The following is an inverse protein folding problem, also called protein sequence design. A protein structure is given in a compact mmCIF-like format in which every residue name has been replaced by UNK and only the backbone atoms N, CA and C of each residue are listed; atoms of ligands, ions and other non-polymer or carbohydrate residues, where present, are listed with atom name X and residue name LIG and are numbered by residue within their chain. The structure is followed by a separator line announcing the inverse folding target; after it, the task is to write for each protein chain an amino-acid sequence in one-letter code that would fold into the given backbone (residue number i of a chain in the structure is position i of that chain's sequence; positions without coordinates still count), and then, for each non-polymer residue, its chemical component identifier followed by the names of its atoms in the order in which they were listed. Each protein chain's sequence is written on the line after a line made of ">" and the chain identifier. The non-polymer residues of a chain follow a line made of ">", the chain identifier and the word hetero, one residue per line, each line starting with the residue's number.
data_IF_300375155393
#
_entry.id   IF_300375155393
#
_cell.length_a   1.000
_cell.length_b   1.000
_cell.length_c   1.000
_cell.angle_alpha   90.00
_cell.angle_beta   90.00
_cell.angle_gamma   90.00
#
_symmetry.space_group_name_H-M   'P 1'
#
loop_
_entity.id
_entity.type
_entity.pdbx_description
1 polymer ?
#
# COMPACT_ATOMS: atom_id res chain seq x y z
N UNK A 1 2.46 13.86 -0.57
CA UNK A 1 3.33 14.42 -1.81
C UNK A 1 5.15 14.67 -1.82
N UNK A 2 4.86 15.47 -0.68
CA UNK A 2 6.59 16.61 -0.22
C UNK A 2 7.48 14.91 0.62
N UNK A 3 6.62 14.13 1.01
CA UNK A 3 7.50 12.80 1.41
C UNK A 3 8.43 12.31 -0.22
N UNK A 4 7.63 12.01 -0.70
CA UNK A 4 8.36 11.15 -2.06
C UNK A 4 8.48 12.21 -3.30
N UNK A 5 8.55 13.49 -3.29
CA UNK A 5 8.83 14.15 -4.28
C UNK A 5 9.11 15.54 -3.40
N UNK A 6 10.02 16.09 -3.25
CA UNK A 6 10.71 17.83 -3.08
C UNK A 6 10.21 18.75 -3.35
N UNK A 7 9.16 18.93 -3.39
CA UNK A 7 8.54 19.80 -4.42
C UNK A 7 7.57 20.85 -3.26
N UNK A 8 8.36 21.73 -3.32
CA UNK A 8 7.22 22.99 -1.90
C UNK A 8 6.01 23.45 -3.08
N UNK A 9 5.13 23.08 -3.43
CA UNK A 9 4.13 23.38 -4.10
C UNK A 9 3.02 23.77 -3.47
N UNK A 10 2.68 25.26 -3.26
CA UNK A 10 1.53 26.00 -2.65
C UNK A 10 0.06 24.42 -2.38
N UNK A 11 -0.42 24.41 -1.43
CA UNK A 11 -1.68 23.46 -1.38
C UNK A 11 -2.66 24.11 -2.22
N UNK A 12 -3.21 25.23 -2.22
CA UNK A 12 -4.04 26.17 -3.20
C UNK A 12 -3.72 25.34 -4.39
N UNK A 13 -2.81 25.38 -4.98
CA UNK A 13 -2.28 25.22 -6.50
C UNK A 13 -2.42 23.44 -6.93
N UNK A 14 -1.52 22.62 -5.58
CA UNK A 14 -2.26 21.39 -6.23
C UNK A 14 -3.74 20.63 -5.71
N UNK A 15 -4.56 21.61 -5.16
CA UNK A 15 -5.79 21.43 -5.02
C UNK A 15 -6.34 22.20 -5.88
N UNK A 16 -6.15 23.02 -6.80
CA UNK A 16 -6.69 23.29 -8.10
C UNK A 16 -6.44 22.36 -9.58
N UNK A 17 -4.84 21.90 -9.77
CA UNK A 17 -4.73 20.98 -10.41
C UNK A 17 -5.17 19.62 -10.36
N UNK A 18 -5.32 19.06 -9.23
CA UNK A 18 -5.78 17.58 -9.21
C UNK A 18 -7.35 17.76 -9.19
N UNK A 19 -7.80 19.17 -9.37
CA UNK A 19 -9.18 19.20 -9.12
C UNK A 19 -9.57 19.43 -10.87
N UNK A 20 -9.01 20.36 -11.77
CA UNK A 20 -9.00 20.51 -13.25
C UNK A 20 -8.35 18.93 -13.95
N UNK A 21 -7.85 18.24 -13.13
CA UNK A 21 -7.60 17.26 -13.97
C UNK A 21 -9.00 16.35 -13.64
N UNK A 22 -9.28 16.26 -12.65
CA UNK A 22 -10.42 15.46 -12.65
C UNK A 22 -12.10 15.88 -13.41
N UNK A 23 -12.14 17.15 -13.28
CA UNK A 23 -13.34 18.18 -13.85
C UNK A 23 -13.48 18.12 -14.84
N UNK A 24 -12.52 18.55 -15.93
CA UNK A 24 -12.38 18.69 -17.09
C UNK A 24 -12.57 17.07 -17.90
N UNK A 25 -11.94 16.58 -17.76
CA UNK A 25 -12.52 15.05 -18.33
C UNK A 25 -13.82 14.80 -18.21
N UNK A 26 -14.75 15.05 -17.25
CA UNK A 26 -15.58 14.97 -16.60
C UNK A 26 -16.68 15.38 -17.55
N UNK A 27 -16.60 16.67 -17.29
CA UNK A 27 -17.37 17.82 -17.57
C UNK A 27 -17.22 17.53 -19.37
N UNK A 28 -16.14 17.11 -20.05
CA UNK A 28 -16.50 16.80 -21.52
C UNK A 28 -16.84 15.68 -22.02
N UNK A 29 -16.96 14.11 -21.28
CA UNK A 29 -17.73 13.59 -21.48
C UNK A 29 -19.10 13.90 -21.22
N UNK A 30 -19.63 14.61 -20.24
CA UNK A 30 -20.85 14.65 -19.96
C UNK A 30 -21.67 16.00 -20.77
N UNK A 31 -21.28 16.66 -21.44
CA UNK A 31 -21.34 17.46 -22.23
C UNK A 31 -21.40 16.63 -23.84
N UNK A 32 -20.85 15.60 -23.92
CA UNK A 32 -20.64 15.40 -25.64
C UNK A 32 -21.49 14.01 -25.23
N UNK A 33 -21.88 13.15 -24.11
CA UNK A 33 -22.46 12.05 -24.06
C UNK A 33 -23.33 12.10 -23.22
N UNK A 34 -23.91 13.43 -22.80
CA UNK A 34 -24.86 13.94 -21.51
C UNK A 34 -24.93 12.78 -20.25
N UNK A 35 -26.08 12.65 -20.03
CA UNK A 35 -26.61 11.82 -18.46
C UNK A 35 -25.97 9.73 -18.70
N UNK A 36 -26.10 9.33 -19.94
CA UNK A 36 -25.52 8.28 -20.36
C UNK A 36 -23.86 8.26 -20.17
N UNK A 37 -23.42 9.63 -21.00
CA UNK A 37 -21.67 9.10 -20.92
C UNK A 37 -21.36 9.40 -19.72
N UNK A 38 -21.79 10.34 -18.52
CA UNK A 38 -20.95 10.76 -17.09
C UNK A 38 -21.56 9.50 -16.53
N UNK A 39 -23.13 8.50 -16.52
CA UNK A 39 -22.55 7.27 -15.99
C UNK A 39 -21.52 6.22 -16.40
N UNK A 40 -21.37 5.83 -17.25
CA UNK A 40 -20.35 5.06 -17.50
C UNK A 40 -19.13 5.59 -17.44
N UNK A 41 -18.87 6.74 -17.26
CA UNK A 41 -17.94 7.75 -17.01
C UNK A 41 -17.55 7.29 -15.16
N UNK A 42 -18.11 7.74 -14.77
CA UNK A 42 -18.54 6.98 -12.95
C UNK A 42 -17.92 5.46 -12.78
N UNK A 43 -19.03 4.50 -13.41
CA UNK A 43 -18.47 3.33 -13.48
C UNK A 43 -17.21 3.13 -13.87
N UNK A 44 -16.10 3.63 -15.35
CA UNK A 44 -15.16 3.26 -15.63
C UNK A 44 -14.00 3.81 -14.30
N UNK A 45 -14.25 4.94 -13.78
CA UNK A 45 -13.57 5.48 -12.04
C UNK A 45 -13.76 4.51 -11.19
N UNK A 46 -14.88 3.86 -11.03
CA UNK A 46 -14.97 3.13 -9.91
C UNK A 46 -13.94 1.66 -10.52
N UNK A 47 -13.80 1.21 -11.55
CA UNK A 47 -13.35 -0.09 -12.12
C UNK A 47 -11.98 0.42 -11.62
N UNK A 48 -11.19 1.71 -12.03
CA UNK A 48 -9.36 2.16 -12.02
C UNK A 48 -9.67 2.15 -10.82
N UNK A 49 -10.39 2.76 -9.68
CA UNK A 49 -10.24 2.23 -8.19
C UNK A 49 -10.65 1.35 -7.62
N UNK A 50 -11.14 0.09 -8.38
CA UNK A 50 -10.93 -1.51 -7.64
C UNK A 50 -9.62 -2.09 -8.15
N UNK A 51 -9.02 -1.61 -9.56
CA UNK A 51 -7.89 -1.94 -9.19
C UNK A 51 -6.58 -1.71 -8.43
N UNK A 52 -6.83 -0.33 -7.90
CA UNK A 52 -5.54 0.80 -6.95
C UNK A 52 -5.67 0.25 -5.73
N UNK A 53 -6.88 -0.35 -4.92
CA UNK A 53 -7.43 -0.65 -4.04
C UNK A 53 -6.54 -1.59 -3.52
N UNK A 54 -6.22 -3.11 -3.86
CA UNK A 54 -5.80 -4.27 -3.50
C UNK A 54 -4.39 -3.99 -2.88
N UNK A 55 -3.82 -2.98 -3.86
CA UNK A 55 -2.19 -2.86 -3.58
C UNK A 55 -2.05 -1.49 -2.78
N UNK A 56 -2.79 -0.71 -2.45
CA UNK A 56 -2.62 0.03 -1.36
C UNK A 56 -3.08 -0.59 -0.04
N UNK A 57 -4.32 -1.55 -0.08
CA UNK A 57 -4.42 -2.06 0.99
C UNK A 57 -3.53 -2.87 1.75
N UNK A 58 -2.84 -3.73 1.10
CA UNK A 58 -1.96 -5.04 1.39
C UNK A 58 -0.86 -4.38 2.52
N UNK A 59 -0.04 -3.65 1.71
CA UNK A 59 0.70 -2.77 2.35
C UNK A 59 0.40 -2.60 3.97
N UNK A 60 -0.89 -1.24 3.78
CA UNK A 60 -1.19 -0.49 4.87
C UNK A 60 -1.62 -1.97 5.56
N UNK A 61 -2.14 -2.92 5.26
CA UNK A 61 -2.49 -4.34 6.59
C UNK A 61 -1.35 -4.70 7.19
N UNK A 62 -0.12 -4.70 6.36
CA UNK A 62 1.31 -5.49 6.92
C UNK A 62 2.00 -4.74 7.83
N UNK A 63 1.94 -2.84 7.28
CA UNK A 63 2.12 -2.42 8.04
C UNK A 63 1.83 -1.84 9.61
N UNK A 64 0.25 -2.01 9.51
CA UNK A 64 -0.54 -2.45 10.41
C UNK A 64 -0.24 -3.63 11.87
N UNK A 65 -0.80 -4.38 10.89
CA UNK A 65 -0.44 -5.30 11.59
C UNK A 65 1.65 -5.39 12.59
N UNK A 66 2.23 -4.76 12.45
CA UNK A 66 3.91 -5.05 12.34
C UNK A 66 3.91 -4.82 13.83
N UNK A 67 3.55 -5.34 14.81
CA UNK A 67 4.10 -4.29 16.27
C UNK A 67 5.12 -4.31 16.23
N UNK A 68 6.67 -4.80 15.37
CA UNK A 68 7.65 -3.67 15.71
C UNK A 68 8.06 -2.21 15.30
N UNK A 69 6.46 -1.33 15.14
CA UNK A 69 6.86 -0.13 14.58
C UNK A 69 5.65 0.76 15.71
N UNK A 70 4.81 -0.07 16.39
CA UNK A 70 4.03 0.34 17.48
C UNK A 70 4.36 0.60 19.19
N UNK A 71 5.83 0.33 19.72
CA UNK A 71 5.91 0.62 20.82
C UNK A 71 5.28 -0.57 21.48
N UNK A 72 5.02 0.67 22.64
CA UNK A 72 4.46 0.05 23.90
C UNK A 72 3.01 -0.36 23.83
N UNK A 73 2.62 0.03 22.85
CA UNK A 73 1.07 0.06 22.39
C UNK A 73 0.31 -0.35 21.24
N UNK A 74 0.78 -2.09 21.63
CA UNK A 74 0.26 -3.23 21.11
C UNK A 74 -1.20 -3.19 21.13
N UNK A 75 -0.95 -3.05 19.79
CA UNK A 75 -3.11 -3.22 18.80
C UNK A 75 -3.18 -5.11 19.40
N UNK A 76 -4.30 -5.30 19.74
CA UNK A 76 -4.21 -6.95 20.24
C UNK A 76 -4.28 -7.23 19.43
N UNK A 77 -4.04 -8.84 19.04
CA UNK A 77 -4.06 -9.94 18.05
C UNK A 77 -5.63 -9.69 17.64
N UNK A 78 -6.62 -10.09 18.05
CA UNK A 78 -7.61 -9.58 17.55
C UNK A 78 -8.63 -8.37 16.48
N UNK A 79 -7.99 -7.18 16.93
CA UNK A 79 -8.52 -6.41 15.76
C UNK A 79 -7.05 -6.33 14.96
N UNK A 80 -5.97 -7.12 15.00
CA UNK A 80 -4.63 -7.66 13.76
C UNK A 80 -6.08 -8.45 12.84
N UNK A 81 -6.35 -9.52 13.73
CA UNK A 81 -7.01 -10.49 12.84
C UNK A 81 -8.62 -10.20 12.24
N UNK A 82 -9.75 -9.21 12.74
CA UNK A 82 -10.51 -8.72 11.97
C UNK A 82 -9.73 -7.57 10.80
N UNK A 83 -8.63 -7.10 10.88
CA UNK A 83 -8.56 -5.76 9.85
C UNK A 83 -8.46 -6.79 8.49
N UNK A 84 -7.81 -7.82 8.93
CA UNK A 84 -6.98 -8.92 7.84
C UNK A 84 -8.42 -9.20 7.34
N UNK A 85 -9.31 -9.90 8.01
CA UNK A 85 -10.42 -10.45 7.63
C UNK A 85 -11.31 -9.53 6.66
N UNK A 86 -11.29 -8.43 7.30
CA UNK A 86 -11.94 -7.52 6.28
C UNK A 86 -11.26 -7.15 5.57
N UNK A 87 -9.84 -6.71 5.26
CA UNK A 87 -9.25 -6.91 4.27
C UNK A 87 -8.95 -7.43 2.80
N UNK A 88 -9.51 -8.68 3.37
CA UNK A 88 -10.00 -9.99 2.71
C UNK A 88 -11.36 -9.73 1.85
N UNK A 89 -12.27 -9.59 2.70
CA UNK A 89 -13.44 -9.08 2.09
C UNK A 89 -13.68 -8.04 0.27
N UNK A 90 -12.77 -7.07 1.44
CA UNK A 90 -12.20 -6.30 0.42
C UNK A 90 -11.80 -5.96 -1.03
N UNK A 91 -10.87 -6.53 -0.39
CA UNK A 91 -9.71 -7.36 -2.15
C UNK A 91 -11.14 -8.37 -2.67
N UNK A 92 -11.99 -8.99 -2.20
CA UNK A 92 -12.64 -10.15 -3.06
C UNK A 92 -13.37 -9.69 -3.58
N UNK A 93 -14.13 -8.51 -2.84
CA UNK A 93 -15.22 -7.45 -3.26
C UNK A 93 -14.73 -6.90 -5.07
N UNK A 94 -13.67 -6.34 -4.86
CA UNK A 94 -13.17 -5.50 -5.86
C UNK A 94 -12.78 -5.97 -6.68
N UNK A 95 -12.50 -7.50 -6.27
CA UNK A 95 -11.67 -8.49 -7.77
C UNK A 95 -13.01 -8.58 -8.51
N UNK A 96 -13.95 -8.70 -7.91
CA UNK A 96 -15.77 -9.70 -8.48
C UNK A 96 -16.00 -8.19 -9.47
N UNK A 97 -16.24 -7.31 -8.75
CA UNK A 97 -16.46 -5.79 -9.26
C UNK A 97 -15.69 -6.03 -10.57
N UNK A 98 -14.88 -5.63 -10.49
CA UNK A 98 -13.77 -5.68 -11.60
C UNK A 98 -13.99 -6.35 -12.53
N UNK A 99 -13.84 -7.80 -12.24
CA UNK A 99 -14.29 -9.13 -12.88
C UNK A 99 -15.53 -8.76 -13.94
N UNK A 100 -16.54 -9.02 -12.80
CA UNK A 100 -18.08 -8.57 -13.46
C UNK A 100 -18.19 -7.63 -14.75
N UNK A 101 -17.71 -6.35 -14.17
CA UNK A 101 -17.69 -5.05 -14.91
C UNK A 101 -17.15 -5.27 -16.28
N UNK A 102 -15.75 -5.52 -16.30
CA UNK A 102 -15.19 -5.98 -17.34
C UNK A 102 -15.57 -7.01 -18.64
N UNK A 103 -16.30 -8.11 -17.73
CA UNK A 103 -17.00 -8.95 -18.75
C UNK A 103 -18.35 -8.56 -19.39
N UNK A 104 -18.68 -8.01 -18.55
CA UNK A 104 -20.27 -6.99 -18.70
C UNK A 104 -19.86 -6.17 -20.14
N UNK A 105 -18.80 -5.37 -19.94
CA UNK A 105 -17.90 -4.50 -21.16
C UNK A 105 -18.25 -5.19 -21.80
N UNK A 106 -17.49 -6.47 -22.50
CA UNK A 106 -17.19 -7.30 -23.31
C UNK A 106 -18.54 -7.57 -23.59
N UNK A 107 -19.34 -7.89 -23.30
CA UNK A 107 -20.27 -8.96 -23.69
C UNK A 107 -21.23 -7.81 -24.23
N UNK A 108 -21.36 -6.95 -24.35
CA UNK A 108 -22.42 -5.83 -24.35
C UNK A 108 -22.00 -4.76 -25.48
N UNK A 109 -20.50 -5.22 -25.81
CA UNK A 109 -20.21 -4.43 -26.94
C UNK A 109 -20.76 -4.59 -28.19
N UNK A 110 -21.22 -3.84 -28.85
CA UNK A 110 -21.52 -3.62 -30.49
C UNK A 110 -20.86 -3.83 -31.74
N UNK A 111 -19.45 -4.49 -31.07
CA UNK A 111 -18.47 -4.21 -31.44
C UNK A 111 -18.15 -5.20 -32.87
N UNK A 112 -17.74 -5.77 -34.21
CA UNK A 112 -17.99 -7.17 -34.55
C UNK A 112 -16.96 -8.01 -34.51
N UNK A 113 -17.38 -9.27 -34.01
CA UNK A 113 -17.05 -10.56 -33.30
C UNK A 113 -15.10 -10.70 -33.41
N UNK A 114 -14.09 -10.16 -33.80
CA UNK A 114 -13.28 -10.26 -34.64
C UNK A 114 -12.83 -8.99 -33.50
N UNK A 115 -13.16 -7.57 -33.40
CA UNK A 115 -12.46 -7.20 -32.05
C UNK A 115 -12.82 -7.17 -31.08
N UNK A 116 -14.43 -7.66 -30.29
CA UNK A 116 -14.16 -8.42 -28.97
C UNK A 116 -13.18 -9.98 -28.64
N UNK A 117 -12.80 -10.81 -29.98
CA UNK A 117 -11.72 -11.67 -29.66
C UNK A 117 -10.65 -11.23 -29.00
N UNK A 118 -10.13 -9.90 -30.10
CA UNK A 118 -8.60 -9.63 -30.08
C UNK A 118 -8.55 -9.00 -28.80
N UNK A 119 -9.47 -8.24 -28.17
CA UNK A 119 -9.80 -7.76 -26.72
C UNK A 119 -9.40 -8.72 -25.66
N UNK A 120 -10.55 -9.43 -25.97
CA UNK A 120 -10.60 -11.01 -24.80
C UNK A 120 -8.96 -11.30 -24.78
N UNK A 121 -8.48 -11.29 -25.90
CA UNK A 121 -6.40 -12.46 -25.96
C UNK A 121 -5.96 -11.35 -25.26
N UNK A 122 -6.26 -9.98 -24.88
CA UNK A 122 -5.11 -8.80 -24.43
C UNK A 122 -5.83 -8.92 -23.01
N UNK A 123 -7.42 -8.23 -22.79
CA UNK A 123 -7.52 -8.08 -21.21
C UNK A 123 -7.47 -9.72 -20.25
N UNK A 124 -8.13 -10.58 -20.93
CA UNK A 124 -7.88 -11.83 -20.19
C UNK A 124 -7.01 -12.47 -19.43
N UNK A 125 -5.30 -12.30 -20.48
CA UNK A 125 -4.40 -12.39 -19.24
C UNK A 125 -3.76 -11.48 -18.41
N UNK A 126 -4.12 -9.92 -18.83
CA UNK A 126 -3.96 -9.04 -17.62
C UNK A 126 -4.70 -9.33 -16.68
N UNK A 127 -5.87 -9.43 -16.62
CA UNK A 127 -6.53 -9.96 -15.73
C UNK A 127 -6.49 -10.83 -14.48
N UNK A 128 -5.48 -12.30 -15.55
CA UNK A 128 -5.04 -13.34 -14.66
C UNK A 128 -3.49 -12.85 -14.17
N UNK A 129 -2.97 -11.87 -14.47
CA UNK A 129 -1.46 -10.74 -14.00
C UNK A 129 -2.09 -10.35 -12.96
N UNK A 130 -2.93 -9.54 -12.84
CA UNK A 130 -3.25 -9.00 -11.84
C UNK A 130 -4.00 -9.60 -10.60
N UNK A 131 -4.60 -10.54 -10.68
CA UNK A 131 -4.67 -11.73 -9.71
C UNK A 131 -4.19 -12.46 -9.60
N UNK A 132 -2.59 -13.10 -10.04
CA UNK A 132 -1.51 -13.56 -9.86
C UNK A 132 -1.21 -12.51 -8.99
N UNK A 133 -0.55 -11.28 -9.06
CA UNK A 133 -0.14 -10.15 -8.51
C UNK A 133 -1.10 -10.06 -7.26
N UNK A 134 -2.22 -10.13 -6.82
CA UNK A 134 -3.14 -9.93 -5.53
C UNK A 134 -2.71 -10.67 -4.90
N UNK A 135 -2.73 -11.87 -5.13
CA UNK A 135 -2.33 -13.47 -4.34
C UNK A 135 -0.80 -13.19 -4.06
N UNK A 136 0.25 -12.68 -4.91
CA UNK A 136 1.67 -13.08 -4.91
C UNK A 136 1.60 -11.55 -3.64
N UNK A 137 0.74 -10.75 -3.28
CA UNK A 137 1.05 -9.65 -2.55
C UNK A 137 0.64 -10.20 -1.19
N UNK A 138 -0.46 -10.90 -0.85
CA UNK A 138 -1.45 -11.52 -0.02
C UNK A 138 -0.64 -12.68 0.70
N UNK A 139 0.26 -13.35 -0.47
CA UNK A 139 0.68 -14.28 0.15
C UNK A 139 2.43 -13.94 0.47
N UNK A 140 2.90 -13.07 0.09
CA UNK A 140 4.19 -12.61 0.39
C UNK A 140 4.12 -12.12 2.08
N UNK A 141 4.90 -13.45 2.37
CA UNK A 141 5.47 -13.49 3.87
C UNK A 141 6.22 -12.43 4.01
N UNK A 142 5.95 -11.22 4.87
CA UNK A 142 6.48 -10.17 5.15
C UNK A 142 7.35 -10.71 6.51
N UNK A 143 8.20 -11.89 6.45
CA UNK A 143 9.33 -11.77 7.39
C UNK A 143 10.33 -10.39 7.28
N UNK A 144 9.83 -9.52 7.75
CA UNK A 144 10.95 -8.59 8.32
C UNK A 144 11.67 -8.80 9.08
N UNK A 145 12.69 -9.77 8.65
CA UNK A 145 13.95 -9.81 9.66
C UNK A 145 14.88 -8.68 9.43
N UNK A 146 14.37 -7.60 10.42
CA UNK A 146 15.27 -6.30 10.56
C UNK A 146 16.31 -7.03 11.40
N UNK A 147 17.20 -7.23 10.94
CA UNK A 147 18.97 -7.49 11.39
C UNK A 147 18.73 -7.02 12.84
N UNK A 148 18.86 -7.99 13.89
CA UNK A 148 19.10 -7.82 15.40
C UNK A 148 20.04 -6.49 15.50
N UNK A 149 19.10 -5.62 16.09
CA UNK A 149 19.42 -4.44 15.83
C UNK A 149 20.55 -4.46 17.87
N UNK A 150 21.56 -5.73 17.39
CA UNK A 150 22.30 -6.07 18.45
C UNK A 150 23.42 -5.78 18.05
N UNK A 151 24.12 -4.74 17.33
CA UNK A 151 25.34 -4.63 16.99
C UNK A 151 25.45 -3.12 15.85
N UNK A 152 25.26 -2.42 17.19
CA UNK A 152 25.39 -0.55 16.58
C UNK A 152 25.21 -0.09 18.41
N UNK A 153 26.27 -0.19 18.88
CA UNK A 153 27.16 0.71 19.70
C UNK A 153 26.19 0.82 21.46
N UNK A 154 26.97 -0.63 22.62
CA UNK A 154 27.54 0.28 23.91
C UNK A 154 28.64 0.36 23.47
N UNK A 155 29.30 1.64 23.95
CA UNK A 155 30.40 1.42 24.00
C UNK A 155 31.08 0.71 25.06
N UNK A 156 32.43 -0.40 25.26
CA UNK A 156 32.83 -0.95 26.00
C UNK A 156 33.66 -0.28 26.38
N UNK A 157 33.73 0.86 26.74
CA UNK A 157 34.62 1.39 27.19
C UNK A 157 34.58 2.14 28.47
N UNK A 158 34.24 1.78 29.61
CA UNK A 158 33.04 2.17 30.62
C UNK A 158 33.56 0.76 32.01
N UNK A 159 33.98 -0.39 31.68
CA UNK A 159 34.39 -1.18 32.87
C UNK A 159 35.75 -1.78 32.99
N UNK A 160 36.40 -1.48 31.83
CA UNK A 160 37.93 -1.37 32.23
C UNK A 160 38.73 -0.48 32.52
N UNK A 161 38.10 0.73 32.73
CA UNK A 161 38.66 2.03 33.65
C UNK A 161 38.01 2.01 35.01
N UNK A 162 37.09 1.38 35.57
CA UNK A 162 36.23 1.24 37.01
C UNK A 162 37.19 -0.06 37.51
N UNK A 163 37.97 -0.76 36.89
CA UNK A 163 38.37 -1.93 37.47
C UNK A 163 40.03 -1.89 37.55
N UNK A 164 40.54 -0.75 36.97
CA UNK A 164 41.91 -0.40 37.29
C UNK A 164 41.90 0.92 38.37
N UNK A 165 40.60 1.93 38.39
CA UNK A 165 40.85 2.68 39.68
C UNK A 165 40.82 1.96 40.80
N UNK A 166 39.90 1.05 40.84
CA UNK A 166 39.34 0.26 42.23
C UNK A 166 40.92 -0.26 42.67
N UNK A 167 41.53 -1.17 42.09
CA UNK A 167 42.85 -1.42 42.33
C UNK A 167 44.35 -1.09 42.75
N UNK A 168 44.04 0.36 42.26
CA UNK A 168 44.92 1.45 42.64
C UNK A 168 44.91 2.58 43.95
N UNK A 169 43.86 2.11 44.16
CA UNK A 169 43.25 3.15 45.77
C UNK A 169 43.44 2.16 46.81
N UNK A 170 43.48 0.55 46.46
CA UNK A 170 43.67 -0.45 47.41
C UNK A 170 45.32 -0.54 47.81
N UNK A 171 46.21 0.14 47.11
CA UNK A 171 47.46 -0.33 47.07
C UNK A 171 48.22 0.94 47.72
N UNK A 172 47.37 2.09 47.60
CA UNK A 172 47.61 3.56 48.40
C UNK A 172 47.57 3.89 50.05
N UNK A 173 46.82 2.65 50.27
CA UNK A 173 46.47 2.47 51.76
C UNK A 173 47.20 1.75 52.77
N UNK A 174 48.30 1.26 51.90
CA UNK A 174 49.25 0.28 52.97
C UNK A 174 50.47 0.59 52.65
N UNK A 175 51.07 1.90 52.02
CA UNK A 175 52.24 2.70 51.96
C UNK A 175 52.39 4.31 52.76
N UNK A 176 51.21 4.23 54.15
CA UNK A 176 51.44 5.82 55.05
C UNK A 176 51.16 4.92 56.25
#
# INVERSE_FOLDING_TARGET
>A
MQGFLDINVKQWLRNLMTRSIAIVPSLVVAIIGGSSGAGRLIIMASMILSFELPFALIPLLKFSSSSNKMGENKNSIYIIGFSWILGFIVIGINIYFLSSKLVGWILHNSLPIYANVLICIIVVPLMLLYISAVIYLTFRKDTVKFASRGELQVPETDKSKVANDSDNVEHKDQLV
#
